data_IF_717617813010
#
_entry.id   IF_717617813010
#
_cell.length_a   1.000
_cell.length_b   1.000
_cell.length_c   1.000
_cell.angle_alpha   90.00
_cell.angle_beta   90.00
_cell.angle_gamma   90.00
#
_symmetry.space_group_name_H-M   'P 1'
#
loop_
_entity.id
_entity.type
_entity.pdbx_description
1 polymer ?
#
# COMPACT_ATOMS: atom_id res chain seq x y z
N UNK A 1 16.46 -6.64 4.92
CA UNK A 1 15.08 -6.32 4.97
C UNK A 1 14.26 -6.00 4.01
N UNK A 2 13.11 -5.47 3.30
CA UNK A 2 13.31 -5.24 2.15
C UNK A 2 11.91 -4.16 2.72
N UNK A 3 11.52 -2.85 1.64
CA UNK A 3 10.31 -1.65 1.63
C UNK A 3 9.86 -1.50 0.75
N UNK A 4 8.66 -1.74 0.30
CA UNK A 4 7.76 -2.16 -0.57
C UNK A 4 6.68 -1.03 -0.51
N UNK A 5 6.72 0.23 0.14
CA UNK A 5 5.66 1.17 -0.20
C UNK A 5 6.70 2.51 0.02
N UNK A 6 6.95 3.28 -1.03
CA UNK A 6 8.12 4.84 -0.86
C UNK A 6 7.59 5.45 -1.98
N UNK A 7 6.98 6.32 -1.45
CA UNK A 7 6.71 7.81 -1.82
C UNK A 7 8.11 9.06 -2.30
N UNK A 8 8.25 9.21 -3.01
CA UNK A 8 9.31 10.11 -3.72
C UNK A 8 8.28 11.68 -4.33
N UNK A 9 9.87 12.50 -4.78
CA UNK A 9 9.13 13.59 -5.27
C UNK A 9 8.41 13.72 -6.55
N UNK A 10 8.21 12.60 -6.98
CA UNK A 10 7.10 12.09 -7.90
C UNK A 10 5.58 11.83 -7.60
N UNK A 11 5.37 11.97 -5.85
CA UNK A 11 4.47 11.71 -5.70
C UNK A 11 4.17 13.26 -4.93
N UNK A 12 3.04 14.05 -5.34
CA UNK A 12 2.54 15.55 -4.77
C UNK A 12 3.15 15.82 -3.07
N UNK A 13 3.30 14.66 -2.53
CA UNK A 13 3.53 14.63 -1.45
C UNK A 13 4.68 13.92 -0.48
N UNK A 14 5.21 13.58 -1.68
CA UNK A 14 6.81 12.78 -1.01
C UNK A 14 7.70 14.34 -1.05
N UNK A 15 8.67 13.77 -0.68
CA UNK A 15 9.54 14.99 0.17
C UNK A 15 10.80 14.67 -0.16
N UNK A 16 11.11 13.51 -0.30
CA UNK A 16 12.53 13.07 -0.75
C UNK A 16 13.02 12.30 -2.11
N UNK A 17 14.18 12.56 -3.04
CA UNK A 17 14.32 12.62 -4.23
C UNK A 17 14.49 10.69 -4.24
N UNK A 18 14.62 10.18 -5.31
CA UNK A 18 14.43 8.84 -5.24
C UNK A 18 16.58 8.27 -4.66
N UNK A 19 17.35 9.24 -4.88
CA UNK A 19 18.70 9.10 -4.79
C UNK A 19 18.79 9.48 -3.09
N UNK A 20 18.23 10.80 -2.46
CA UNK A 20 18.02 10.33 -0.74
C UNK A 20 17.53 9.01 -0.27
N UNK A 21 16.15 8.61 -1.00
CA UNK A 21 15.92 7.67 -0.33
C UNK A 21 16.98 6.38 -0.42
N UNK A 22 17.50 6.08 -1.32
CA UNK A 22 18.38 4.99 -1.69
C UNK A 22 19.81 4.93 -0.52
N UNK A 23 19.83 6.63 -0.36
CA UNK A 23 21.11 6.87 0.67
C UNK A 23 20.70 5.76 1.86
N UNK A 24 19.83 6.73 2.51
CA UNK A 24 19.10 6.54 3.43
C UNK A 24 18.34 4.90 3.74
N UNK A 25 17.95 4.41 2.42
CA UNK A 25 17.40 2.90 2.81
C UNK A 25 19.02 2.37 3.32
N UNK A 26 20.17 2.17 2.17
CA UNK A 26 21.58 1.50 2.81
C UNK A 26 21.70 1.81 3.80
N UNK A 27 21.94 3.33 4.57
CA UNK A 27 22.20 3.72 6.17
C UNK A 27 21.36 2.77 6.86
N UNK A 28 19.87 3.01 6.62
CA UNK A 28 19.42 2.11 7.93
C UNK A 28 19.28 0.01 7.31
N UNK A 29 20.20 -0.07 6.73
CA UNK A 29 20.51 -1.83 6.14
C UNK A 29 19.43 -2.86 5.40
N UNK A 30 18.36 -1.44 4.91
CA UNK A 30 17.37 -1.93 3.98
C UNK A 30 18.13 -2.59 3.06
N UNK A 31 18.15 -3.95 2.55
CA UNK A 31 18.40 -4.16 1.32
C UNK A 31 17.69 -4.89 -0.12
N UNK A 32 16.24 -4.25 0.15
CA UNK A 32 15.76 -4.22 -1.28
C UNK A 32 14.41 -2.81 -0.46
N UNK A 33 13.98 -2.17 -1.84
CA UNK A 33 13.40 -0.91 -2.41
C UNK A 33 12.55 -1.29 -2.74
N UNK A 34 11.07 -1.17 -2.66
CA UNK A 34 10.39 -0.29 -4.14
C UNK A 34 10.06 1.37 -3.97
N UNK A 35 9.96 1.70 -5.30
CA UNK A 35 9.14 2.97 -5.42
C UNK A 35 8.26 2.56 -5.49
N UNK A 36 7.00 3.50 -5.17
CA UNK A 36 5.71 3.50 -5.18
C UNK A 36 4.62 4.74 -5.32
N UNK A 37 5.78 5.49 -6.43
CA UNK A 37 4.71 7.00 -6.05
C UNK A 37 3.18 6.61 -7.12
N UNK A 38 2.23 7.61 -6.73
CA UNK A 38 0.78 7.54 -6.62
C UNK A 38 0.77 7.31 -8.19
N UNK A 39 -0.32 6.44 -8.48
CA UNK A 39 -1.42 7.15 -9.70
C UNK A 39 -2.67 7.30 -9.37
N UNK A 40 -3.48 7.92 -8.56
CA UNK A 40 -4.53 8.60 -8.20
C UNK A 40 -5.42 9.48 -9.77
N UNK A 41 -5.65 8.86 -10.71
CA UNK A 41 -6.79 9.78 -11.46
C UNK A 41 -8.38 9.86 -11.02
N UNK A 42 -8.42 10.92 -11.40
CA UNK A 42 -10.03 11.84 -11.31
C UNK A 42 -9.60 12.11 -9.91
N UNK A 43 -8.77 12.51 -9.22
CA UNK A 43 -9.10 13.19 -8.12
C UNK A 43 -9.81 13.73 -7.39
N UNK A 44 -10.55 13.89 -6.63
CA UNK A 44 -11.74 15.22 -6.36
C UNK A 44 -11.69 16.62 -5.83
N UNK A 45 -10.26 16.62 -5.69
CA UNK A 45 -9.68 18.34 -5.80
C UNK A 45 -8.87 18.85 -7.01
N UNK A 46 -9.55 19.32 -8.04
CA UNK A 46 -8.73 20.01 -9.46
C UNK A 46 -7.52 20.32 -9.13
N UNK A 47 -7.02 20.97 -7.48
CA UNK A 47 -5.71 21.58 -7.46
C UNK A 47 -5.13 20.80 -7.08
N UNK A 48 -5.65 19.33 -7.22
CA UNK A 48 -4.46 18.57 -6.29
C UNK A 48 -4.32 17.16 -7.44
N UNK A 49 -3.15 16.98 -7.75
CA UNK A 49 -2.67 15.99 -9.06
C UNK A 49 -2.02 14.90 -7.95
N UNK A 50 -2.46 14.23 -7.80
CA UNK A 50 -1.65 12.68 -7.08
C UNK A 50 -1.55 11.59 -8.48
N UNK A 51 -0.73 11.91 -9.42
CA UNK A 51 -0.33 11.16 -10.55
C UNK A 51 1.08 11.61 -10.97
N UNK A 52 2.18 10.65 -10.98
CA UNK A 52 3.36 10.55 -11.82
C UNK A 52 3.55 11.30 -13.42
N UNK A 53 3.72 12.50 -13.09
CA UNK A 53 3.59 13.21 -14.57
C UNK A 53 4.55 13.13 -15.89
N UNK A 54 5.46 12.26 -15.26
CA UNK A 54 6.55 11.55 -16.43
C UNK A 54 6.41 10.41 -15.87
N UNK A 55 5.87 9.21 -16.76
CA UNK A 55 6.04 7.61 -15.78
C UNK A 55 7.70 7.14 -16.59
N UNK A 56 7.80 7.72 -17.77
CA UNK A 56 9.01 7.43 -18.16
C UNK A 56 10.39 8.17 -17.85
N UNK A 57 10.16 9.32 -17.65
CA UNK A 57 10.75 10.01 -16.38
C UNK A 57 11.35 9.24 -15.01
N UNK A 58 10.40 9.38 -14.28
CA UNK A 58 10.39 8.21 -13.05
C UNK A 58 11.41 6.50 -12.95
N UNK A 59 10.73 5.88 -14.27
CA UNK A 59 11.50 4.90 -14.70
C UNK A 59 13.03 4.94 -14.99
N UNK A 60 13.39 5.90 -15.61
CA UNK A 60 14.77 6.20 -16.35
C UNK A 60 15.72 6.83 -14.83
N UNK A 61 15.10 7.58 -13.84
CA UNK A 61 15.61 7.88 -12.82
C UNK A 61 15.76 6.70 -12.04
N UNK A 62 14.95 5.42 -11.89
CA UNK A 62 15.32 4.51 -10.54
C UNK A 62 16.20 4.03 -11.48
N UNK A 63 16.08 3.51 -13.05
CA UNK A 63 17.39 2.99 -13.41
C UNK A 63 18.44 3.48 -13.34
N UNK A 64 19.12 4.41 -13.62
CA UNK A 64 19.55 5.22 -12.99
C UNK A 64 20.32 4.88 -11.24
N UNK A 65 19.31 4.81 -10.63
CA UNK A 65 20.33 4.79 -9.06
C UNK A 65 19.99 2.55 -8.87
N UNK A 66 19.26 2.56 -10.00
CA UNK A 66 20.17 0.43 -9.77
C UNK A 66 21.47 0.37 -10.17
N UNK A 67 21.61 1.23 -11.57
CA UNK A 67 23.68 1.35 -11.80
C UNK A 67 24.20 1.51 -10.60
N UNK A 68 23.66 2.75 -10.33
CA UNK A 68 24.71 3.26 -9.00
C UNK A 68 24.77 2.66 -7.74
N UNK A 69 23.84 1.95 -6.98
CA UNK A 69 23.97 1.32 -6.39
C UNK A 69 23.94 -0.28 -6.22
N UNK A 70 24.30 -0.36 -7.68
CA UNK A 70 24.72 -2.36 -8.25
C UNK A 70 25.44 -2.47 -6.78
N UNK A 71 24.98 -3.75 -6.36
CA UNK A 71 25.35 -4.55 -5.17
C UNK A 71 25.37 -4.26 -3.28
N UNK A 72 24.59 -2.92 -3.08
CA UNK A 72 24.38 -2.49 -2.27
C UNK A 72 22.73 -2.70 -1.90
N UNK A 73 21.95 -1.94 -2.97
CA UNK A 73 20.85 -2.27 -2.52
C UNK A 73 19.92 -2.39 -4.17
N UNK A 74 18.98 -3.06 -3.62
CA UNK A 74 18.46 -4.03 -4.83
C UNK A 74 17.12 -2.51 -5.05
N UNK A 75 16.64 -1.85 -5.97
CA UNK A 75 15.61 -1.03 -6.05
C UNK A 75 14.68 -1.68 -7.37
N UNK A 76 13.54 -1.72 -6.95
CA UNK A 76 12.03 -1.92 -7.86
C UNK A 76 11.49 -0.93 -8.11
N UNK A 77 10.81 -0.82 -9.34
CA UNK A 77 9.84 0.18 -10.31
C UNK A 77 8.68 -0.10 -9.74
N UNK A 78 7.83 0.51 -8.60
CA UNK A 78 6.56 0.30 -8.40
C UNK A 78 5.82 1.37 -8.87
N UNK A 79 4.53 0.93 -8.96
CA UNK A 79 3.52 2.13 -8.63
C UNK A 79 2.46 1.82 -7.90
N UNK A 80 1.77 3.08 -6.35
CA UNK A 80 0.67 2.69 -6.18
C UNK A 80 -0.73 3.79 -7.25
N UNK A 81 -1.70 2.51 -6.96
CA UNK A 81 -2.77 2.91 -8.02
C UNK A 81 -3.71 3.28 -7.42
N UNK A 82 -4.66 4.13 -7.15
CA UNK A 82 -5.78 4.55 -6.50
C UNK A 82 -6.76 4.42 -7.25
N UNK A 83 -7.90 2.97 -6.76
CA UNK A 83 -8.61 2.62 -7.42
C UNK A 83 -10.11 3.36 -7.53
N UNK A 84 -10.37 3.72 -8.61
CA UNK A 84 -11.85 4.19 -8.44
C UNK A 84 -12.71 3.87 -9.78
N UNK A 85 -14.16 3.51 -9.40
CA UNK A 85 -14.86 2.82 -10.60
C UNK A 85 -14.74 3.32 -12.07
N UNK A 86 -14.91 4.56 -11.96
CA UNK A 86 -14.41 5.43 -13.47
C UNK A 86 -13.37 5.74 -14.20
N UNK A 87 -12.32 5.05 -13.45
CA UNK A 87 -10.81 5.07 -14.08
C UNK A 87 -10.21 4.02 -14.09
N UNK A 88 -11.31 2.62 -13.94
CA UNK A 88 -10.32 1.07 -13.66
C UNK A 88 -9.85 1.11 -15.39
N UNK A 89 -10.21 1.27 -15.83
CA UNK A 89 -9.45 0.76 -17.63
C UNK A 89 -8.36 1.58 -18.14
N UNK A 90 -8.31 3.26 -17.61
CA UNK A 90 -7.45 3.74 -17.80
C UNK A 90 -6.29 3.49 -16.78
N UNK A 91 -6.54 2.79 -15.77
CA UNK A 91 -5.18 2.77 -14.61
C UNK A 91 -4.82 1.18 -15.05
N UNK A 92 -5.57 0.28 -15.70
CA UNK A 92 -4.99 -0.88 -15.99
C UNK A 92 -4.25 -0.74 -17.58
N UNK A 93 -4.57 0.32 -18.21
CA UNK A 93 -3.59 0.78 -19.29
C UNK A 93 -2.70 1.19 -18.82
N UNK A 94 -2.32 1.77 -18.39
CA UNK A 94 -1.06 2.74 -17.43
C UNK A 94 -0.26 1.53 -17.22
N UNK A 95 -1.10 0.42 -16.10
CA UNK A 95 -0.31 -0.55 -15.50
C UNK A 95 0.38 -1.64 -16.08
N UNK A 96 -0.32 -1.77 -17.47
CA UNK A 96 0.19 -2.80 -18.75
C UNK A 96 1.31 -2.15 -19.46
N UNK A 97 1.07 -0.54 -19.93
CA UNK A 97 2.02 0.20 -20.77
C UNK A 97 3.56 0.18 -20.64
N UNK A 98 3.74 -0.25 -19.33
CA UNK A 98 4.82 0.07 -18.10
C UNK A 98 5.71 -0.98 -17.51
N UNK A 99 6.62 -1.39 -17.57
CA UNK A 99 7.52 -2.45 -17.12
C UNK A 99 7.65 -2.43 -15.68
N UNK A 100 6.41 -1.99 -14.82
CA UNK A 100 6.50 -2.18 -13.65
C UNK A 100 7.10 -3.79 -12.71
N UNK A 101 7.90 -3.67 -11.57
CA UNK A 101 8.50 -4.43 -11.25
C UNK A 101 6.88 -5.00 -9.59
N UNK A 102 6.66 -4.27 -9.50
CA UNK A 102 5.13 -4.12 -8.62
C UNK A 102 4.59 -3.21 -8.60
N UNK A 103 2.98 -3.19 -7.70
CA UNK A 103 2.09 -2.59 -8.32
C UNK A 103 0.71 -2.58 -7.18
N UNK A 104 1.22 -2.03 -6.07
CA UNK A 104 -0.15 -1.48 -4.79
C UNK A 104 -1.42 -1.18 -5.19
N UNK A 105 -2.56 -1.75 -5.39
CA UNK A 105 -3.61 -1.06 -5.40
C UNK A 105 -4.41 -1.04 -4.05
N UNK A 106 -4.59 0.69 -3.92
CA UNK A 106 -5.16 1.31 -2.71
C UNK A 106 -6.73 1.84 -2.98
N UNK A 107 -7.33 2.16 -2.11
CA UNK A 107 -8.83 2.52 -2.00
C UNK A 107 -8.85 4.22 -0.89
N UNK A 108 -8.02 5.39 -1.87
CA UNK A 108 -7.89 6.60 -1.51
C UNK A 108 -9.25 7.14 -1.38
N UNK A 109 -10.13 6.94 -2.41
CA UNK A 109 -11.40 7.50 -2.83
C UNK A 109 -12.56 7.09 -2.67
N UNK A 110 -13.81 6.98 -1.47
CA UNK A 110 -14.55 6.04 -1.79
C UNK A 110 -15.86 6.74 -1.76
N UNK A 111 -16.74 6.41 -2.74
CA UNK A 111 -17.66 7.02 -3.20
C UNK A 111 -17.64 8.70 -3.28
N UNK A 112 -16.48 8.60 -4.10
CA UNK A 112 -15.97 10.27 -4.62
C UNK A 112 -15.89 11.09 -3.45
N UNK A 113 -15.60 10.42 -2.14
CA UNK A 113 -15.27 11.34 -0.98
C UNK A 113 -13.12 10.92 -0.88
N UNK A 114 -12.55 11.53 -0.10
CA UNK A 114 -11.80 11.29 0.50
C UNK A 114 -11.55 11.11 1.99
N UNK A 115 -11.27 10.06 2.35
CA UNK A 115 -11.61 9.43 4.13
C UNK A 115 -10.10 10.38 4.88
N UNK A 116 -9.19 11.14 4.05
CA UNK A 116 -8.18 11.95 4.66
C UNK A 116 -8.85 13.17 5.08
N UNK A 117 -10.25 13.56 4.73
CA UNK A 117 -10.91 14.71 5.21
C UNK A 117 -12.36 14.40 6.30
N UNK A 118 -12.24 15.39 6.83
CA UNK A 118 -13.43 14.88 7.85
C UNK A 118 -14.78 14.96 7.50
N UNK A 119 -15.02 15.40 6.33
CA UNK A 119 -16.34 15.37 5.67
C UNK A 119 -16.63 13.99 5.24
N UNK A 120 -16.17 13.07 4.85
CA UNK A 120 -16.36 11.98 4.71
C UNK A 120 -17.14 11.51 5.83
N UNK A 121 -16.84 11.28 7.18
CA UNK A 121 -17.47 11.14 8.15
C UNK A 121 -18.35 11.70 8.75
N UNK A 122 -18.65 12.73 8.35
CA UNK A 122 -20.07 13.26 8.54
C UNK A 122 -21.34 13.14 8.65
N UNK A 123 -21.89 13.15 9.56
CA UNK A 123 -23.45 12.43 9.54
C UNK A 123 -23.38 11.14 9.96
N UNK A 124 -22.17 10.14 9.83
CA UNK A 124 -22.15 8.52 9.94
C UNK A 124 -21.53 8.05 11.12
N UNK A 125 -21.77 6.98 11.73
CA UNK A 125 -21.09 6.43 12.63
C UNK A 125 -20.02 5.62 12.61
N UNK A 126 -19.12 5.54 13.15
CA UNK A 126 -17.76 4.66 12.97
C UNK A 126 -17.92 3.83 11.83
N UNK A 127 -18.86 2.67 12.13
CA UNK A 127 -19.28 1.59 11.70
C UNK A 127 -20.03 1.94 10.21
N UNK A 128 -20.60 2.47 10.07
CA UNK A 128 -21.23 3.64 8.62
C UNK A 128 -20.02 3.94 7.41
N UNK A 129 -19.23 4.69 8.41
CA UNK A 129 -18.07 4.73 7.74
C UNK A 129 -17.25 3.33 6.90
N UNK A 130 -16.71 2.66 8.27
CA UNK A 130 -16.18 1.24 7.55
C UNK A 130 -16.86 0.60 6.61
N UNK A 131 -18.07 0.24 6.96
CA UNK A 131 -18.73 -0.25 6.05
C UNK A 131 -18.77 0.57 4.29
N UNK A 132 -18.69 1.60 4.67
CA UNK A 132 -18.73 1.84 2.97
C UNK A 132 -17.52 1.92 2.65
N UNK A 133 -16.08 2.43 3.38
CA UNK A 133 -14.74 1.84 2.47
C UNK A 133 -14.87 0.64 2.22
N UNK A 134 -14.99 -0.30 3.35
CA UNK A 134 -14.55 -2.02 2.86
C UNK A 134 -15.98 -2.35 2.05
N UNK A 135 -17.14 -1.75 1.60
CA UNK A 135 -18.16 -2.22 0.13
C UNK A 135 -17.60 -1.53 -0.91
N UNK A 136 -16.73 -0.76 -1.22
CA UNK A 136 -16.23 -0.12 -1.89
C UNK A 136 -14.94 -0.69 -2.55
N UNK A 137 -14.15 -1.17 -1.77
CA UNK A 137 -12.88 -2.02 -1.39
C UNK A 137 -13.28 -3.78 -2.37
N UNK A 138 -14.12 -3.90 -1.81
CA UNK A 138 -14.77 -5.13 -2.30
C UNK A 138 -15.40 -4.74 -4.07
N UNK A 139 -16.34 -4.43 -3.98
CA UNK A 139 -16.19 -3.63 -5.72
C UNK A 139 -15.28 -3.53 -6.33
N UNK A 140 -14.86 -3.14 -6.19
CA UNK A 140 -13.34 -2.67 -6.92
C UNK A 140 -12.14 -3.64 -7.04
N UNK A 141 -12.14 -4.50 -6.64
CA UNK A 141 -10.90 -5.69 -6.16
C UNK A 141 -12.02 -6.61 -6.95
N UNK A 142 -12.93 -6.79 -7.11
CA UNK A 142 -13.77 -7.80 -8.23
C UNK A 142 -13.47 -7.49 -9.69
N UNK A 143 -13.77 -6.00 -10.16
CA UNK A 143 -13.53 -5.38 -11.31
C UNK A 143 -12.46 -5.18 -11.34
N UNK A 144 -11.06 -4.63 -10.99
CA UNK A 144 -9.72 -4.92 -10.93
C UNK A 144 -8.42 -5.57 -10.43
N UNK A 145 -8.15 -6.04 -11.27
CA UNK A 145 -7.09 -7.49 -10.99
C UNK A 145 -5.38 -6.87 -11.35
N UNK A 146 -5.49 -5.66 -12.13
CA UNK A 146 -4.14 -5.70 -12.41
C UNK A 146 -3.32 -5.19 -11.37
N UNK A 147 -3.04 -5.47 -10.08
CA UNK A 147 -2.10 -5.30 -9.17
C UNK A 147 -1.74 -6.35 -8.59
N UNK A 148 -0.44 -6.08 -7.93
CA UNK A 148 -0.10 -7.41 -6.84
C UNK A 148 -0.56 -7.69 -5.18
N UNK A 149 -0.73 -6.53 -4.69
CA UNK A 149 -1.08 -6.59 -3.25
C UNK A 149 -2.01 -5.36 -3.26
N UNK A 150 -3.10 -5.85 -2.34
CA UNK A 150 -3.86 -4.64 -1.65
C UNK A 150 -3.07 -3.61 -0.48
N UNK A 151 -3.45 -2.38 -0.51
CA UNK A 151 -2.37 -1.67 0.09
C UNK A 151 -3.44 -1.42 1.32
N UNK A 152 -2.64 -1.00 2.50
CA UNK A 152 -2.90 -0.53 3.66
C UNK A 152 -4.67 -0.77 3.99
N UNK A 153 -4.71 -2.00 3.72
CA UNK A 153 -6.20 -2.52 3.98
C UNK A 153 -7.01 -1.84 5.34
N UNK A 154 -7.77 -0.68 5.16
CA UNK A 154 -8.13 -0.26 6.83
C UNK A 154 -7.86 1.44 6.89
N UNK A 155 -7.22 1.71 5.36
CA UNK A 155 -6.67 3.32 5.94
C UNK A 155 -7.75 4.09 6.16
N UNK A 156 -9.22 3.78 5.90
CA UNK A 156 -10.59 4.67 6.69
C UNK A 156 -10.26 4.65 7.97
N UNK A 157 -9.88 3.76 8.51
CA UNK A 157 -8.99 4.16 10.54
C UNK A 157 -8.34 5.25 10.75
N UNK A 158 -7.00 4.80 9.65
CA UNK A 158 -5.91 5.95 9.63
C UNK A 158 -6.29 7.20 10.09
N UNK A 159 -7.70 8.04 9.21
CA UNK A 159 -7.95 9.26 9.90
C UNK A 159 -9.20 9.82 10.43
N UNK A 160 -10.11 8.66 10.55
CA UNK A 160 -11.35 8.96 11.58
C UNK A 160 -10.88 9.66 12.71
N UNK A 161 -12.04 10.94 12.84
CA UNK A 161 -11.97 11.68 13.89
C UNK A 161 -12.38 11.36 14.81
N UNK A 162 -13.19 9.93 15.14
CA UNK A 162 -13.47 9.46 15.81
C UNK A 162 -12.71 8.88 16.93
N UNK A 163 -13.16 8.77 18.30
CA UNK A 163 -11.69 7.93 19.12
C UNK A 163 -11.86 6.32 18.53
N UNK A 164 -10.17 6.16 19.10
CA UNK A 164 -10.42 4.61 18.60
C UNK A 164 -10.78 3.99 19.64
N UNK A 165 -11.30 2.84 19.21
CA UNK A 165 -11.59 2.01 20.09
C UNK A 165 -11.40 0.47 20.02
N UNK A 166 -10.79 -0.24 21.13
CA UNK A 166 -10.27 -1.40 20.99
C UNK A 166 -11.11 -2.46 20.27
N UNK A 167 -10.70 -3.40 19.11
CA UNK A 167 -11.64 -4.01 18.29
C UNK A 167 -11.83 -3.36 16.95
N UNK A 168 -12.37 -1.69 16.75
CA UNK A 168 -12.99 -1.34 15.61
C UNK A 168 -12.29 -1.70 14.64
N UNK A 169 -10.81 -2.75 14.26
CA UNK A 169 -10.47 -2.82 13.06
C UNK A 169 -10.97 -4.22 12.88
N UNK A 170 -12.12 -4.74 13.00
CA UNK A 170 -13.23 -5.92 13.23
C UNK A 170 -14.61 -5.72 13.17
N UNK A 171 -14.71 -4.22 12.69
CA UNK A 171 -16.00 -3.81 12.47
C UNK A 171 -16.14 -4.05 10.90
N UNK A 172 -16.84 -4.61 10.41
CA UNK A 172 -17.34 -5.12 9.29
C UNK A 172 -16.59 -6.43 8.25
N UNK A 173 -16.02 -7.23 9.76
CA UNK A 173 -15.24 -8.17 9.62
C UNK A 173 -15.92 -9.36 8.47
N UNK A 174 -17.45 -9.90 8.57
CA UNK A 174 -17.80 -10.20 7.24
C UNK A 174 -17.17 -9.42 5.36
N UNK A 175 -17.11 -8.13 5.48
CA UNK A 175 -16.72 -7.82 3.99
C UNK A 175 -15.34 -7.67 3.99
N UNK A 176 -14.39 -7.46 5.56
CA UNK A 176 -13.08 -7.90 5.32
C UNK A 176 -12.10 -9.22 4.97
N UNK A 177 -13.16 -10.22 5.64
CA UNK A 177 -12.85 -12.04 5.38
C UNK A 177 -13.57 -11.79 3.56
N UNK A 178 -14.77 -11.33 3.17
CA UNK A 178 -15.03 -11.48 1.95
C UNK A 178 -13.92 -11.31 0.98
N UNK A 179 -13.13 -9.49 1.51
CA UNK A 179 -12.11 -9.27 0.63
C UNK A 179 -10.69 -10.05 0.53
N UNK A 180 -10.76 -10.48 1.64
CA UNK A 180 -9.24 -11.63 1.76
C UNK A 180 -9.41 -13.14 0.82
N UNK A 181 -10.96 -13.57 0.83
CA UNK A 181 -10.87 -14.74 -0.12
C UNK A 181 -10.62 -14.40 -1.70
N UNK A 182 -11.25 -13.05 -1.71
CA UNK A 182 -11.04 -12.43 -3.26
C UNK A 182 -9.81 -12.37 -3.53
N UNK A 183 -9.12 -11.66 -2.76
CA UNK A 183 -7.55 -11.81 -2.85
C UNK A 183 -6.97 -12.76 -3.22
N UNK A 184 -7.41 -13.55 -2.36
CA UNK A 184 -6.49 -14.80 -2.71
C UNK A 184 -7.00 -15.68 -3.62
N UNK A 185 -8.45 -15.86 -4.23
CA UNK A 185 -8.56 -16.55 -5.40
C UNK A 185 -8.32 -15.80 -6.56
N UNK A 186 -8.00 -14.53 -6.51
CA UNK A 186 -7.42 -14.20 -7.45
C UNK A 186 -5.58 -14.05 -7.62
N UNK A 187 -5.06 -14.80 -6.55
CA UNK A 187 -3.78 -15.02 -6.45
C UNK A 187 -3.09 -13.44 -6.28
N UNK A 188 -3.89 -12.72 -5.61
CA UNK A 188 -2.95 -11.69 -5.06
C UNK A 188 -2.69 -11.22 -3.48
N UNK A 189 -1.89 -10.07 -3.51
CA UNK A 189 -1.55 -10.55 -1.57
C UNK A 189 -2.29 -9.23 -0.55
N UNK A 190 -1.97 -9.23 -0.01
CA UNK A 190 -2.08 -8.09 1.26
C UNK A 190 -0.63 -7.24 1.42
N UNK A 191 -0.49 -5.90 1.65
CA UNK A 191 -0.01 -5.34 2.37
C UNK A 191 0.26 -5.08 3.81
N UNK A 192 1.10 -5.59 4.30
CA UNK A 192 1.41 -4.69 5.99
C UNK A 192 1.91 -3.57 6.14
N UNK A 193 0.96 -2.37 6.34
CA UNK A 193 1.51 -0.68 6.05
C UNK A 193 1.55 -0.49 7.69
N UNK A 194 3.10 -0.47 7.39
CA UNK A 194 3.79 -0.02 9.06
C UNK A 194 3.70 1.53 9.47
N UNK A 195 3.12 2.02 8.27
CA UNK A 195 2.73 3.84 8.85
C UNK A 195 1.77 3.86 9.79
N UNK A 196 0.67 2.70 9.80
CA UNK A 196 -0.19 2.73 10.80
C UNK A 196 -0.16 3.25 12.18
N UNK A 197 1.20 2.71 13.00
CA UNK A 197 1.66 2.59 14.14
C UNK A 197 2.49 4.58 14.10
N UNK A 198 1.85 5.35 13.80
CA UNK A 198 1.97 6.85 13.89
C UNK A 198 1.20 7.21 13.97
N UNK A 199 -0.44 6.54 13.99
CA UNK A 199 -1.80 6.69 14.29
C UNK A 199 -2.00 6.28 15.57
N UNK A 200 -3.25 6.88 15.75
CA UNK A 200 -3.86 6.30 17.35
C UNK A 200 -4.49 5.21 17.63
N UNK A 201 -4.83 4.35 16.48
CA UNK A 201 -4.22 2.78 17.04
C UNK A 201 -3.39 2.09 16.91
N UNK A 202 -2.23 2.73 16.63
CA UNK A 202 -1.26 2.33 17.11
C UNK A 202 -0.75 0.70 16.60
N UNK A 203 -1.07 0.43 15.60
CA UNK A 203 -0.78 -0.62 15.21
C UNK A 203 -1.24 -0.84 13.30
N UNK A 204 -0.37 -1.95 12.32
CA UNK A 204 -0.43 -1.62 11.01
C UNK A 204 -1.63 -1.33 9.94
N UNK A 205 -1.56 -1.58 9.00
CA UNK A 205 -2.56 -1.97 8.29
C UNK A 205 -3.04 -3.03 7.09
N UNK A 206 -3.67 -4.14 7.19
CA UNK A 206 -4.20 -3.99 8.31
C UNK A 206 -2.94 -4.31 9.88
N UNK A 207 -4.74 -5.01 10.52
CA UNK A 207 -3.93 -5.26 12.48
C UNK A 207 -4.02 -6.25 12.17
N UNK A 208 -2.95 -7.24 13.29
CA UNK A 208 -3.31 -8.51 13.37
C UNK A 208 -4.30 -9.65 13.00
N UNK A 209 -4.98 -9.01 13.85
CA UNK A 209 -6.04 -10.38 13.33
C UNK A 209 -6.74 -10.53 12.12
N UNK A 210 -6.56 -9.13 11.47
CA UNK A 210 -6.69 -9.47 10.04
C UNK A 210 -5.79 -10.22 9.59
N UNK A 211 -4.56 -9.75 9.38
CA UNK A 211 -3.27 -10.74 8.98
C UNK A 211 -3.16 -12.01 8.98
N UNK A 212 -3.41 -12.66 10.23
CA UNK A 212 -3.95 -13.67 11.11
C UNK A 212 -4.93 -14.50 10.35
N UNK A 213 -5.86 -13.93 10.05
CA UNK A 213 -7.14 -14.30 9.31
C UNK A 213 -6.58 -14.68 7.92
N UNK A 214 -5.85 -13.31 7.32
CA UNK A 214 -5.22 -13.83 5.96
C UNK A 214 -4.81 -15.33 5.60
N UNK A 215 -3.91 -15.25 6.81
CA UNK A 215 -3.10 -16.51 6.56
C UNK A 215 -4.04 -18.01 6.76
N UNK A 216 -4.71 -18.06 7.72
CA UNK A 216 -5.71 -18.96 8.03
C UNK A 216 -6.96 -19.37 7.17
N UNK A 217 -6.82 -18.60 5.45
CA UNK A 217 -7.72 -18.47 4.89
C UNK A 217 -6.78 -19.35 3.58
N UNK A 218 -5.58 -18.94 3.79
CA UNK A 218 -4.45 -19.91 2.95
C UNK A 218 -3.75 -18.84 2.34
N UNK A 219 -3.97 -17.13 2.37
CA UNK A 219 -3.19 -16.55 2.20
C UNK A 219 -1.84 -16.33 2.13
N UNK A 220 -0.57 -16.33 1.14
CA UNK A 220 0.92 -16.69 1.02
C UNK A 220 1.42 -15.36 0.55
N UNK A 221 1.13 -14.40 -0.32
CA UNK A 221 1.48 -13.24 -0.64
C UNK A 221 1.43 -12.34 0.31
N UNK A 222 2.52 -11.81 0.70
CA UNK A 222 2.33 -10.56 2.19
C UNK A 222 3.58 -9.94 2.10
N UNK A 223 3.49 -8.51 1.60
CA UNK A 223 4.60 -7.49 1.69
C UNK A 223 4.42 -6.79 3.21
N UNK A 224 5.53 -6.25 3.43
CA UNK A 224 5.57 -5.22 4.08
C UNK A 224 5.58 -3.28 3.39
N UNK A 225 5.61 -2.22 3.94
CA UNK A 225 5.84 -1.14 3.74
C UNK A 225 5.72 0.14 4.26
N UNK A 226 6.45 0.83 4.65
CA UNK A 226 6.53 1.95 5.78
C UNK A 226 5.90 2.75 5.14
N UNK A 227 5.46 3.05 4.00
CA UNK A 227 4.70 4.21 3.18
C UNK A 227 4.89 5.89 3.70
N UNK A 228 6.71 5.50 3.19
CA UNK A 228 7.31 6.60 4.02
C UNK A 228 7.44 7.79 2.33
N UNK A 229 6.94 9.13 3.31
CA UNK A 229 6.96 10.21 1.89
C UNK A 229 8.33 11.25 2.54
N UNK A 230 9.02 11.31 3.55
CA UNK A 230 10.48 11.21 3.96
C UNK A 230 11.39 10.83 3.94
N UNK A 231 12.42 11.11 4.14
CA UNK A 231 13.77 9.77 4.45
C UNK A 231 13.69 9.43 5.86
N UNK A 232 13.20 9.97 6.90
CA UNK A 232 13.54 9.45 8.27
C UNK A 232 12.12 8.18 8.77
N UNK A 233 10.99 8.16 7.28
CA UNK A 233 10.12 7.42 7.86
C UNK A 233 10.83 5.97 7.07
N UNK A 234 11.59 6.30 6.43
CA UNK A 234 12.03 4.66 5.69
C UNK A 234 12.43 3.49 6.62
N UNK A 235 11.54 2.00 6.29
CA UNK A 235 11.60 1.63 7.57
C UNK A 235 11.27 1.67 8.92
N UNK A 236 10.08 2.65 8.87
CA UNK A 236 9.30 2.45 10.12
C UNK A 236 8.70 1.48 10.63
N UNK A 237 9.08 0.97 12.02
CA UNK A 237 8.39 -0.02 12.65
C UNK A 237 8.49 -0.97 11.83
N UNK A 238 9.28 -1.04 11.14
CA UNK A 238 9.92 -2.59 10.54
C UNK A 238 9.46 -3.90 11.19
N UNK A 239 10.28 -3.48 12.72
CA UNK A 239 10.94 -4.43 13.23
C UNK A 239 9.37 -4.90 14.27
N UNK A 240 8.06 -3.66 14.33
CA UNK A 240 6.96 -4.40 15.08
C UNK A 240 6.02 -5.32 14.05
N UNK A 241 6.51 -4.94 12.72
CA UNK A 241 5.59 -5.16 11.35
C UNK A 241 5.92 -6.57 11.00
N UNK A 242 7.41 -7.31 11.31
CA UNK A 242 8.00 -8.41 11.13
C UNK A 242 7.52 -9.06 12.42
N UNK A 243 7.60 -8.81 13.19
CA UNK A 243 6.77 -9.31 14.31
C UNK A 243 5.50 -9.83 14.25
N UNK A 244 4.72 -9.47 13.85
CA UNK A 244 3.08 -9.53 13.70
C UNK A 244 2.85 -10.34 12.39
N UNK A 245 4.09 -10.16 11.68
CA UNK A 245 3.63 -11.20 10.74
C UNK A 245 4.10 -12.45 11.04
N UNK A 246 4.84 -12.93 11.82
CA UNK A 246 5.63 -14.08 12.14
C UNK A 246 4.36 -14.47 13.15
N UNK A 247 4.00 -13.66 14.13
CA UNK A 247 2.79 -14.19 14.80
C UNK A 247 1.76 -14.38 14.25
N UNK A 248 1.70 -14.51 13.06
CA UNK A 248 0.54 -14.32 12.28
C UNK A 248 0.67 -15.51 11.06
N UNK A 249 1.82 -16.35 11.72
CA UNK A 249 2.21 -17.31 10.75
C UNK A 249 2.27 -17.31 9.65
N UNK A 250 3.17 -16.23 9.07
CA UNK A 250 4.33 -16.52 8.37
C UNK A 250 5.42 -16.48 8.47
N UNK A 251 6.41 -17.35 7.66
CA UNK A 251 7.90 -17.42 7.57
C UNK A 251 8.91 -16.75 6.75
N UNK A 252 8.20 -16.01 5.76
CA UNK A 252 8.43 -15.46 4.58
C UNK A 252 7.61 -14.10 4.36
N UNK A 253 8.58 -13.21 3.31
CA UNK A 253 7.24 -12.29 2.98
C UNK A 253 7.77 -12.01 1.44
N UNK A 254 6.88 -11.71 0.49
CA UNK A 254 7.18 -11.20 -0.86
C UNK A 254 7.75 -10.01 -0.98
N UNK A 255 8.65 -10.51 -2.32
CA UNK A 255 9.42 -9.97 -3.14
C UNK A 255 8.99 -10.06 -4.40
N UNK A 256 9.20 -8.56 -5.59
CA UNK A 256 8.45 -8.87 -7.02
C UNK A 256 9.50 -8.89 -7.63
N UNK A 257 9.74 -9.11 -9.06
CA UNK A 257 10.47 -8.29 -10.53
C UNK A 257 9.74 -8.50 -11.31
N UNK A 258 9.44 -7.83 -11.87
CA UNK A 258 8.26 -7.85 -13.47
C UNK A 258 7.04 -8.50 -13.08
N UNK A 259 7.04 -8.32 -12.07
CA UNK A 259 5.26 -8.82 -11.39
C UNK A 259 5.35 -10.44 -11.19
N UNK A 260 6.29 -11.24 -11.46
CA UNK A 260 6.89 -12.40 -10.82
C UNK A 260 7.13 -12.64 -9.00
N UNK A 261 6.32 -13.10 -8.44
CA UNK A 261 6.43 -13.40 -6.71
C UNK A 261 7.72 -13.87 -6.49
N UNK A 262 8.80 -13.57 -5.54
CA UNK A 262 9.75 -14.60 -5.20
C UNK A 262 9.46 -14.35 -3.36
N UNK A 263 9.62 -15.24 -2.39
CA UNK A 263 9.43 -15.08 -0.97
C UNK A 263 10.96 -15.21 -0.67
N UNK A 264 10.67 -14.16 0.71
CA UNK A 264 11.94 -14.04 1.02
C UNK A 264 11.58 -14.54 2.79
N UNK A 265 13.01 -15.10 3.21
CA UNK A 265 12.31 -15.33 4.69
C UNK A 265 12.81 -14.49 5.47
N UNK A 266 11.72 -13.97 6.98
CA UNK A 266 11.87 -13.47 7.82
C UNK A 266 12.52 -14.04 9.07
#
# INVERSE_FOLDING_TARGET
MIDYHLHSKYSVDGRMSIEEACKNAIMEGIGEIAFTDHIDLDWPDPDLTFNISDIDQYINEIDEMRRKYRGQLIIKTGIEVGMQPQVLDETSDIVNNYPFDFVIASVHIVKGMDPYRREYYKGKTKEESYRLYYEETLELINEFSDFDVLGHLGYVRRYSPLPYEQGEDLLCFDLIEEILKTLIENGKGIEVNTSGYKHSSNCPMPSFKIIERYRELGGTIITIGSDAHSVEDIGFGFEAGLEIIKKSGFDSITSFNSRMQRSIPI
#
